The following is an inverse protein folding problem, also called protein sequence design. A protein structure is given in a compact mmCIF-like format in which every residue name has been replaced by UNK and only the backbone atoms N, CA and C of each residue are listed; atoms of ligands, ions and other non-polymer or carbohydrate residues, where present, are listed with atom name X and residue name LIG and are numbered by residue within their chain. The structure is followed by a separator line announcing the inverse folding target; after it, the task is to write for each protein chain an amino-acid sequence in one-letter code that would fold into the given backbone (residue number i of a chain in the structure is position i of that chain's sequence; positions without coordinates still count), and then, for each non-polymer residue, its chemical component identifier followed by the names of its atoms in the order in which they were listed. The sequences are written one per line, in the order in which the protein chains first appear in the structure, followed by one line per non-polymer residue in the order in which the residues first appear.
data_IF_067289392886
#
_entry.id   IF_067289392886
#
_cell.length_a   1.000
_cell.length_b   1.000
_cell.length_c   1.000
_cell.angle_alpha   90.00
_cell.angle_beta   90.00
_cell.angle_gamma   90.00
#
_symmetry.space_group_name_H-M   'P 1'
#
loop_
_entity.id
_entity.type
_entity.pdbx_description
1 polymer ?
#
# COMPACT_ATOMS: atom_id res chain seq x y z
N UNK A 1 13.34 29.40 -18.60
CA UNK A 1 14.47 28.62 -17.07
C UNK A 1 13.62 28.06 -16.93
N UNK A 2 13.99 26.34 -17.11
CA UNK A 2 13.16 25.05 -16.87
C UNK A 2 13.36 25.45 -14.97
N UNK A 3 12.27 24.97 -14.27
CA UNK A 3 12.52 25.24 -12.90
C UNK A 3 13.25 24.13 -12.69
N UNK A 4 14.33 24.39 -11.96
CA UNK A 4 15.38 23.69 -11.25
C UNK A 4 14.27 22.75 -10.38
N UNK A 5 14.12 21.20 -10.71
CA UNK A 5 13.66 20.53 -9.46
C UNK A 5 14.29 20.10 -8.77
N UNK A 6 14.56 20.40 -7.48
CA UNK A 6 14.89 20.60 -6.20
C UNK A 6 14.75 19.07 -6.32
N UNK A 7 15.68 18.02 -6.41
CA UNK A 7 15.73 16.26 -5.86
C UNK A 7 17.08 16.19 -5.03
N UNK A 8 16.45 15.86 -4.32
CA UNK A 8 17.89 14.91 -2.69
C UNK A 8 18.87 16.38 -2.71
N UNK A 9 18.52 17.87 -2.98
CA UNK A 9 19.21 18.92 -2.79
C UNK A 9 19.86 19.13 -1.64
N UNK A 10 19.61 18.64 -0.63
CA UNK A 10 20.03 18.97 0.71
C UNK A 10 20.88 17.33 0.94
N UNK A 11 21.38 16.65 -0.45
CA UNK A 11 22.43 15.61 0.05
C UNK A 11 23.66 15.79 -0.64
N UNK A 12 24.73 15.43 -0.20
CA UNK A 12 25.72 15.69 -1.00
C UNK A 12 25.74 14.95 -2.23
N UNK A 13 25.99 15.80 -3.51
CA UNK A 13 26.35 14.62 -5.17
C UNK A 13 27.46 14.78 -5.04
N UNK A 14 27.78 13.72 -6.31
CA UNK A 14 28.84 13.63 -7.05
C UNK A 14 28.61 14.24 -8.68
N UNK A 15 29.50 14.80 -9.24
CA UNK A 15 29.18 14.82 -10.72
C UNK A 15 29.19 13.41 -11.36
N UNK A 16 28.21 13.00 -12.27
CA UNK A 16 28.05 12.02 -13.29
C UNK A 16 27.42 12.06 -14.80
N UNK A 17 27.75 11.85 -15.61
CA UNK A 17 27.16 11.96 -16.62
C UNK A 17 26.80 10.71 -17.46
N UNK A 18 25.82 10.78 -17.77
CA UNK A 18 25.05 9.52 -18.58
C UNK A 18 25.58 9.81 -20.34
N UNK A 19 25.73 8.59 -20.87
CA UNK A 19 26.32 8.63 -22.50
C UNK A 19 26.24 9.87 -23.22
N UNK A 20 26.22 10.63 -23.66
CA UNK A 20 26.01 12.07 -24.65
C UNK A 20 24.77 11.35 -25.89
N UNK A 21 25.39 10.30 -25.73
CA UNK A 21 24.17 9.35 -26.99
C UNK A 21 22.58 9.44 -26.02
N UNK A 22 22.65 9.73 -24.90
CA UNK A 22 21.43 9.73 -24.25
C UNK A 22 20.43 10.32 -24.81
N UNK A 23 20.85 11.92 -24.88
CA UNK A 23 19.75 13.19 -24.40
C UNK A 23 19.58 13.44 -23.60
N UNK A 24 19.77 12.65 -22.10
CA UNK A 24 19.84 13.35 -20.86
C UNK A 24 20.89 14.27 -20.40
N UNK A 25 20.06 14.86 -19.69
CA UNK A 25 21.21 16.09 -18.63
C UNK A 25 21.16 15.58 -17.17
N UNK A 26 22.66 15.60 -16.83
CA UNK A 26 23.64 15.21 -15.76
C UNK A 26 22.64 15.92 -14.33
N UNK A 27 22.10 15.45 -13.41
CA UNK A 27 21.66 16.46 -12.37
C UNK A 27 22.58 15.80 -11.09
N UNK A 28 22.91 14.85 -10.67
CA UNK A 28 24.02 14.42 -9.91
C UNK A 28 23.88 12.86 -9.37
N UNK A 29 24.97 12.48 -8.61
CA UNK A 29 25.38 10.75 -8.18
C UNK A 29 25.16 11.16 -6.51
N UNK A 30 24.38 10.53 -6.06
CA UNK A 30 24.33 10.04 -4.47
C UNK A 30 24.67 8.77 -4.05
N UNK A 31 25.31 8.44 -3.24
CA UNK A 31 25.88 7.35 -2.65
C UNK A 31 25.63 7.07 -1.23
N UNK A 32 25.07 5.94 -1.14
CA UNK A 32 24.95 5.35 0.56
C UNK A 32 25.88 5.52 1.19
N UNK A 33 25.48 4.37 2.54
CA UNK A 33 26.79 4.15 3.13
C UNK A 33 27.56 2.87 2.98
N UNK A 34 28.65 3.05 3.33
CA UNK A 34 29.63 1.74 3.54
C UNK A 34 30.28 1.67 2.01
N UNK A 35 31.25 0.95 1.83
CA UNK A 35 31.47 0.55 0.77
C UNK A 35 31.02 -0.39 -0.78
N UNK A 36 30.83 -0.25 -1.28
CA UNK A 36 29.76 -0.27 -2.24
C UNK A 36 28.93 -0.28 -2.15
N UNK A 37 27.80 0.73 -1.69
CA UNK A 37 26.94 1.05 -1.48
C UNK A 37 26.12 1.19 -2.61
N UNK A 38 24.37 1.63 -1.93
CA UNK A 38 23.47 2.00 -3.36
C UNK A 38 24.29 3.53 -3.60
N UNK A 39 23.99 3.34 -5.25
CA UNK A 39 24.43 4.53 -5.91
C UNK A 39 22.78 5.30 -6.47
N UNK A 40 22.32 6.15 -6.44
CA UNK A 40 21.54 6.95 -7.14
C UNK A 40 21.66 7.82 -8.04
N UNK A 41 21.74 7.22 -9.46
CA UNK A 41 22.03 8.13 -10.68
C UNK A 41 20.98 9.52 -11.02
N UNK A 42 21.28 10.16 -10.90
CA UNK A 42 19.53 11.20 -11.23
C UNK A 42 20.06 11.88 -12.62
N UNK A 43 19.15 12.11 -13.57
CA UNK A 43 19.42 12.76 -15.25
C UNK A 43 18.09 13.44 -15.39
N UNK A 44 17.91 14.25 -15.98
CA UNK A 44 16.56 15.27 -16.76
C UNK A 44 16.63 14.80 -18.37
N UNK A 45 15.36 14.41 -18.11
CA UNK A 45 15.25 14.44 -19.70
C UNK A 45 13.93 15.51 -20.24
N UNK A 46 13.94 15.85 -21.41
CA UNK A 46 12.81 16.74 -22.09
C UNK A 46 11.30 15.85 -22.14
N UNK A 47 11.47 14.81 -22.85
CA UNK A 47 10.56 13.57 -22.71
C UNK A 47 10.70 12.62 -22.14
N UNK A 48 9.91 11.42 -21.75
CA UNK A 48 10.20 10.32 -20.87
C UNK A 48 11.15 9.90 -22.44
N UNK A 49 12.17 9.22 -21.67
CA UNK A 49 12.66 8.03 -22.44
C UNK A 49 11.94 6.44 -22.83
N UNK A 50 12.02 6.05 -23.92
CA UNK A 50 11.41 4.80 -23.93
C UNK A 50 12.30 3.66 -22.98
N UNK A 51 11.43 2.85 -22.70
CA UNK A 51 12.15 1.77 -21.78
C UNK A 51 13.66 1.16 -22.13
N UNK A 52 13.80 0.45 -23.40
CA UNK A 52 14.72 0.37 -23.67
C UNK A 52 16.30 0.95 -23.45
N UNK A 53 15.81 2.60 -23.67
CA UNK A 53 17.12 3.31 -23.67
C UNK A 53 17.26 3.63 -21.89
N UNK A 54 16.46 3.41 -20.67
CA UNK A 54 16.17 3.17 -19.79
C UNK A 54 17.60 2.37 -19.18
N UNK A 55 17.13 1.03 -20.07
CA UNK A 55 17.58 -0.14 -19.84
C UNK A 55 19.10 -0.14 -19.81
N UNK A 56 19.60 0.57 -20.78
CA UNK A 56 20.58 0.71 -21.76
C UNK A 56 21.85 1.75 -21.16
N UNK A 57 20.85 2.90 -20.56
CA UNK A 57 21.74 3.65 -19.75
C UNK A 57 22.12 3.36 -18.23
N UNK A 58 21.00 2.78 -17.90
CA UNK A 58 21.62 1.69 -16.49
C UNK A 58 22.34 0.68 -16.69
N UNK A 59 22.79 0.01 -17.61
CA UNK A 59 23.34 -1.05 -17.79
C UNK A 59 24.92 -0.39 -18.43
N UNK A 60 24.84 0.23 -18.87
CA UNK A 60 26.05 1.05 -19.61
C UNK A 60 26.79 2.14 -17.96
N UNK A 61 26.10 2.29 -16.85
CA UNK A 61 26.80 3.21 -15.88
C UNK A 61 26.98 1.88 -14.74
N UNK A 62 25.30 1.01 -14.81
CA UNK A 62 25.86 -0.04 -13.62
C UNK A 62 27.69 -1.19 -14.04
N UNK A 63 27.49 -1.24 -15.02
CA UNK A 63 28.64 -2.03 -15.91
C UNK A 63 28.74 -3.59 -14.86
N UNK A 64 29.92 -4.01 -14.64
CA UNK A 64 30.22 -4.79 -13.81
C UNK A 64 30.84 -4.72 -12.66
N UNK A 65 30.18 -3.62 -12.03
CA UNK A 65 30.75 -3.16 -11.15
C UNK A 65 29.49 -3.88 -9.40
N UNK A 66 30.09 -4.08 -8.18
CA UNK A 66 29.37 -4.63 -7.61
C UNK A 66 28.37 -3.75 -6.11
N UNK A 67 28.44 -2.60 -6.26
CA UNK A 67 27.67 -1.17 -6.14
C UNK A 67 26.11 -1.15 -6.93
N UNK A 68 25.22 -1.62 -5.95
CA UNK A 68 23.56 -1.17 -6.46
C UNK A 68 23.27 0.04 -7.39
N UNK A 69 22.75 -0.09 -8.55
CA UNK A 69 22.55 1.62 -9.18
C UNK A 69 21.12 1.18 -9.31
N UNK A 70 20.69 2.55 -9.05
CA UNK A 70 19.44 2.78 -9.09
C UNK A 70 19.38 3.81 -10.41
N UNK A 71 18.86 4.17 -11.71
CA UNK A 71 18.91 5.22 -12.35
C UNK A 71 17.19 6.22 -12.04
N UNK A 72 17.37 7.78 -11.83
CA UNK A 72 16.11 7.69 -11.98
C UNK A 72 16.30 9.55 -13.06
N UNK A 73 15.37 9.11 -13.90
CA UNK A 73 15.02 10.33 -15.05
C UNK A 73 14.18 10.97 -14.85
N UNK A 74 14.19 12.24 -14.25
CA UNK A 74 12.94 13.67 -14.00
C UNK A 74 12.96 13.82 -15.54
N UNK A 75 11.71 13.87 -15.74
CA UNK A 75 11.11 14.89 -16.73
C UNK A 75 10.05 16.01 -16.14
N UNK A 76 9.45 16.78 -17.03
CA UNK A 76 8.80 18.20 -16.52
C UNK A 76 7.76 17.98 -15.02
N UNK A 77 7.02 16.80 -15.29
CA UNK A 77 6.03 16.60 -14.15
C UNK A 77 5.87 15.14 -13.48
N UNK A 78 7.02 14.44 -13.73
CA UNK A 78 7.04 12.72 -13.60
C UNK A 78 8.33 12.31 -13.72
N UNK A 79 8.55 11.15 -12.90
CA UNK A 79 10.11 10.80 -12.86
C UNK A 79 9.80 8.95 -13.50
N UNK A 80 10.87 8.97 -14.10
CA UNK A 80 11.51 7.09 -14.36
C UNK A 80 12.51 6.62 -13.65
N UNK A 81 12.28 5.57 -13.59
CA UNK A 81 13.45 4.55 -12.31
C UNK A 81 13.45 3.08 -12.70
N UNK A 82 14.60 3.09 -12.58
CA UNK A 82 15.31 1.49 -12.93
C UNK A 82 16.25 1.04 -12.34
N UNK A 83 16.32 -0.20 -12.35
CA UNK A 83 17.42 -1.02 -11.06
C UNK A 83 16.78 -1.82 -9.71
N UNK A 84 17.60 -1.79 -8.83
CA UNK A 84 18.54 -1.59 -8.09
C UNK A 84 20.03 -2.84 -8.67
N UNK A 85 19.55 -4.05 -9.39
CA UNK A 85 20.25 -5.07 -9.78
C UNK A 85 19.25 -5.58 -10.45
N UNK A 86 20.27 -6.74 -11.65
CA UNK A 86 19.91 -7.76 -12.17
C UNK A 86 20.03 -7.81 -13.57
N UNK A 87 20.04 -8.62 -14.85
CA UNK A 87 20.57 -8.33 -16.04
C UNK A 87 19.79 -7.31 -17.07
N UNK A 88 17.83 -7.68 -16.61
CA UNK A 88 16.92 -6.75 -16.93
C UNK A 88 16.14 -6.36 -16.05
N UNK A 89 16.36 -5.43 -15.27
CA UNK A 89 15.64 -4.30 -14.63
C UNK A 89 14.42 -4.00 -14.66
N UNK A 90 13.19 -3.91 -13.58
CA UNK A 90 12.22 -3.61 -13.91
C UNK A 90 12.12 -1.88 -14.55
N UNK A 91 11.34 -1.30 -14.75
CA UNK A 91 10.87 0.39 -15.48
C UNK A 91 10.05 0.28 -14.92
N UNK A 92 10.05 1.70 -14.26
CA UNK A 92 8.52 2.54 -13.71
C UNK A 92 8.73 3.71 -14.38
N UNK A 93 7.38 4.12 -15.15
CA UNK A 93 7.19 5.37 -15.34
C UNK A 93 5.77 5.98 -15.01
N UNK A 94 6.35 7.27 -14.97
CA UNK A 94 5.38 8.19 -14.78
C UNK A 94 4.98 7.97 -13.12
N UNK A 95 6.28 8.26 -12.28
CA UNK A 95 5.68 7.93 -11.12
C UNK A 95 5.72 9.77 -10.68
N UNK A 96 5.26 9.71 -9.32
CA UNK A 96 5.24 11.25 -9.05
C UNK A 96 6.92 11.83 -8.37
N UNK A 97 7.20 12.98 -8.78
CA UNK A 97 8.73 12.95 -8.44
C UNK A 97 9.20 13.34 -7.13
N UNK A 98 8.28 13.39 -5.79
CA UNK A 98 8.55 13.86 -4.73
C UNK A 98 8.22 12.55 -4.11
N UNK A 99 7.64 11.39 -4.29
CA UNK A 99 7.78 9.99 -4.37
C UNK A 99 8.91 9.31 -4.50
N UNK A 100 9.35 9.43 -5.48
CA UNK A 100 10.49 8.90 -6.37
C UNK A 100 11.63 9.01 -5.52
N UNK A 101 11.99 10.35 -5.04
CA UNK A 101 12.57 11.63 -4.21
C UNK A 101 12.60 10.63 -2.65
N UNK A 102 11.46 10.59 -1.92
CA UNK A 102 11.36 10.19 -0.88
C UNK A 102 11.62 8.56 -0.82
N UNK A 103 11.31 7.62 -1.74
CA UNK A 103 12.53 6.26 -1.97
C UNK A 103 13.64 6.47 -2.09
N UNK A 104 13.74 7.67 -2.74
CA UNK A 104 15.76 7.48 -3.20
C UNK A 104 16.16 7.40 -1.73
N UNK A 105 15.70 8.86 -0.76
CA UNK A 105 16.27 9.10 0.53
C UNK A 105 16.28 8.22 1.34
N UNK A 106 15.34 7.58 1.50
CA UNK A 106 15.37 6.32 2.51
C UNK A 106 16.46 5.29 1.81
N UNK A 107 16.40 5.01 0.83
CA UNK A 107 17.13 3.85 0.25
C UNK A 107 18.48 4.16 0.61
N UNK A 108 19.11 5.40 0.35
CA UNK A 108 20.05 6.10 0.42
C UNK A 108 20.62 6.13 1.57
N UNK A 109 19.81 6.12 2.79
CA UNK A 109 19.97 6.16 4.59
C UNK A 109 19.93 5.18 5.08
N UNK A 110 19.94 3.82 4.61
CA UNK A 110 19.90 2.63 4.99
C UNK A 110 21.83 1.91 5.37
N UNK A 111 22.15 1.33 6.08
CA UNK A 111 22.88 0.95 6.79
C UNK A 111 24.40 0.98 5.77
N UNK A 112 23.62 -0.36 4.93
CA UNK A 112 24.45 -0.97 4.15
C UNK A 112 23.75 -1.34 2.38
N UNK A 113 24.17 -1.72 2.01
CA UNK A 113 23.47 -2.25 0.56
C UNK A 113 22.61 -3.62 0.76
N UNK A 114 23.36 -4.18 1.70
CA UNK A 114 21.68 -5.17 1.39
C UNK A 114 20.35 -5.07 2.05
N UNK A 115 20.56 -4.17 2.88
CA UNK A 115 19.64 -3.49 3.31
C UNK A 115 18.61 -2.68 2.74
N UNK A 116 19.31 -1.38 1.82
CA UNK A 116 18.83 -0.94 0.70
C UNK A 116 18.41 -1.76 -0.14
N UNK A 117 18.76 -2.83 -0.78
CA UNK A 117 18.35 -3.92 -1.90
C UNK A 117 16.87 -5.05 -1.47
N UNK A 118 16.91 -4.79 -0.10
CA UNK A 118 15.67 -5.42 0.56
C UNK A 118 14.84 -4.25 0.63
N UNK A 119 15.01 -3.16 0.74
CA UNK A 119 13.84 -1.92 1.08
C UNK A 119 13.17 -1.82 -0.05
N UNK A 120 14.49 -1.42 -1.28
CA UNK A 120 14.06 -1.75 -2.92
C UNK A 120 13.36 -2.59 -3.39
N UNK A 121 13.94 -3.70 -2.89
CA UNK A 121 12.68 -5.04 -3.72
C UNK A 121 11.46 -5.32 -3.03
N UNK A 122 11.31 -4.46 -2.16
CA UNK A 122 9.68 -4.47 -1.25
C UNK A 122 8.84 -3.08 -1.85
N UNK A 123 9.78 -2.48 -2.54
CA UNK A 123 9.02 -0.85 -2.40
C UNK A 123 8.81 -0.66 -4.37
N UNK A 124 9.27 -1.52 -4.30
CA UNK A 124 9.31 -0.93 -5.88
C UNK A 124 7.97 -1.81 -6.64
N UNK A 125 7.69 -2.53 -6.40
CA UNK A 125 6.65 -3.58 -7.32
C UNK A 125 4.78 -2.29 -6.47
N UNK A 126 5.56 -1.85 -5.41
CA UNK A 126 3.93 -1.05 -4.75
C UNK A 126 3.86 0.00 -5.42
N UNK A 127 4.71 0.48 -5.93
CA UNK A 127 4.43 1.40 -6.72
C UNK A 127 3.43 1.65 -8.08
N UNK A 128 3.57 0.53 -8.33
CA UNK A 128 2.09 0.48 -9.79
C UNK A 128 1.18 0.25 -8.77
N UNK A 129 0.59 0.00 -7.61
CA UNK A 129 -0.41 -0.19 -7.00
C UNK A 129 -1.20 1.33 -7.09
N UNK A 130 -2.74 1.46 -7.13
CA UNK A 130 -3.84 2.62 -7.32
C UNK A 130 -2.90 3.55 -5.61
N UNK A 131 -2.93 2.89 -4.96
CA UNK A 131 -2.34 4.10 -3.44
C UNK A 131 -1.07 3.61 -3.10
N UNK A 132 -0.35 3.85 -3.45
CA UNK A 132 1.15 3.10 -3.14
C UNK A 132 1.39 3.63 -2.10
N UNK A 133 2.65 2.70 -1.31
CA UNK A 133 2.79 2.88 0.13
C UNK A 133 1.53 2.96 1.33
N UNK A 134 0.30 2.53 0.81
CA UNK A 134 -0.86 2.16 1.65
C UNK A 134 -1.21 1.16 1.74
N UNK A 135 -1.42 -0.37 2.50
CA UNK A 135 -1.80 -1.64 2.12
C UNK A 135 -2.86 -1.68 3.18
N UNK A 136 -4.07 -1.62 2.75
CA UNK A 136 -5.45 -1.96 3.68
C UNK A 136 -6.07 -3.20 3.81
N UNK A 137 -5.97 -4.34 4.80
CA UNK A 137 -6.46 -5.06 4.97
C UNK A 137 -7.60 -5.09 5.22
N UNK A 138 -8.34 -4.50 4.88
CA UNK A 138 -9.72 -4.84 5.05
C UNK A 138 -9.84 -3.91 6.26
N UNK A 139 -9.40 -3.13 6.91
CA UNK A 139 -9.98 -2.22 7.46
C UNK A 139 -10.81 -1.18 6.99
N UNK A 140 -10.73 -0.82 5.78
CA UNK A 140 -11.73 0.45 4.83
C UNK A 140 -12.12 0.01 3.37
N UNK A 141 -12.84 0.57 2.78
CA UNK A 141 -13.36 0.30 1.53
C UNK A 141 -12.44 0.77 0.86
N UNK A 142 -12.21 -0.10 0.07
CA UNK A 142 -11.07 0.69 -1.22
C UNK A 142 -11.50 1.78 -2.07
N UNK A 143 -13.07 1.05 -2.67
CA UNK A 143 -13.52 2.88 -2.97
C UNK A 143 -13.44 3.93 -2.33
N UNK A 144 -13.53 3.90 -0.97
CA UNK A 144 -13.88 4.69 -0.05
C UNK A 144 -12.49 5.94 -0.24
N UNK A 145 -11.79 5.13 0.09
CA UNK A 145 -10.09 5.25 -0.29
C UNK A 145 -9.88 6.06 -1.67
N UNK A 146 -10.11 5.22 -2.40
CA UNK A 146 -9.85 5.47 -4.19
C UNK A 146 -10.88 7.09 -4.24
N UNK A 147 -12.04 7.10 -3.79
CA UNK A 147 -12.92 7.70 -4.23
C UNK A 147 -13.67 8.84 -3.83
N UNK A 148 -13.80 8.44 -2.02
CA UNK A 148 -14.00 8.80 -1.07
C UNK A 148 -13.71 10.20 -0.50
N UNK A 149 -12.09 9.63 0.26
CA UNK A 149 -11.70 10.34 0.96
C UNK A 149 -10.64 11.82 0.36
N UNK A 150 -10.33 11.34 -0.71
CA UNK A 150 -10.07 12.44 -1.59
C UNK A 150 -10.58 14.01 -2.02
N UNK A 151 -12.41 13.49 -1.95
CA UNK A 151 -12.90 14.49 -2.12
C UNK A 151 -13.15 15.25 -0.73
N UNK A 152 -12.75 14.71 0.78
CA UNK A 152 -12.84 15.56 2.07
C UNK A 152 -12.57 16.97 1.95
N UNK A 153 -13.07 17.88 2.52
CA UNK A 153 -13.11 19.50 2.73
C UNK A 153 -12.03 19.58 3.32
N UNK A 154 -11.08 18.63 4.33
CA UNK A 154 -9.78 18.90 5.20
C UNK A 154 -8.94 18.19 4.40
N UNK A 155 -8.95 17.19 3.18
CA UNK A 155 -7.74 17.23 2.37
C UNK A 155 -6.57 17.65 1.82
N UNK A 156 -6.58 19.23 1.78
CA UNK A 156 -5.33 20.25 1.34
C UNK A 156 -4.98 20.65 2.65
N UNK A 157 -5.97 20.49 3.93
CA UNK A 157 -5.08 20.93 5.35
C UNK A 157 -4.25 19.75 5.71
N UNK A 158 -5.02 18.69 5.44
CA UNK A 158 -4.14 17.03 5.96
C UNK A 158 -3.19 17.09 4.84
N UNK A 159 -2.88 18.00 3.81
CA UNK A 159 -1.83 17.63 3.24
C UNK A 159 -0.74 17.95 3.86
N UNK A 160 -0.74 19.82 3.79
CA UNK A 160 0.25 20.50 4.63
C UNK A 160 0.64 20.02 5.74
N UNK A 161 -0.10 19.43 7.00
CA UNK A 161 0.06 18.89 7.80
C UNK A 161 0.80 17.36 8.03
N UNK A 162 0.61 16.61 6.92
CA UNK A 162 1.25 15.31 6.24
C UNK A 162 2.56 16.04 6.15
N UNK A 163 2.92 17.12 5.24
CA UNK A 163 4.49 17.15 4.79
C UNK A 163 5.37 17.11 6.18
N UNK A 164 4.77 18.10 7.51
CA UNK A 164 5.74 18.00 9.02
C UNK A 164 6.00 16.24 9.36
N UNK A 165 5.77 15.43 9.07
CA UNK A 165 5.80 14.40 8.99
C UNK A 165 6.72 13.41 8.07
N UNK A 166 6.79 14.09 7.06
CA UNK A 166 7.29 12.81 5.87
C UNK A 166 9.15 12.12 5.99
N UNK A 167 9.61 13.04 7.01
CA UNK A 167 11.00 12.50 7.08
C UNK A 167 11.11 11.98 8.80
N UNK A 168 10.37 11.73 9.18
CA UNK A 168 10.38 11.27 11.04
C UNK A 168 10.01 10.13 11.22
N UNK A 169 10.92 9.50 11.91
CA UNK A 169 10.55 8.12 12.31
C UNK A 169 10.34 7.87 13.78
N UNK A 170 9.45 6.57 13.92
CA UNK A 170 8.87 6.06 15.08
C UNK A 170 8.29 7.16 16.39
N UNK A 171 8.92 7.56 17.23
CA UNK A 171 8.00 8.52 17.89
C UNK A 171 8.23 9.97 17.65
N UNK A 172 8.85 10.21 16.67
CA UNK A 172 8.87 11.64 15.78
C UNK A 172 7.86 11.51 15.34
N UNK A 173 7.66 10.34 14.40
CA UNK A 173 6.52 10.45 13.55
C UNK A 173 4.98 10.92 14.25
N UNK A 174 5.05 10.08 15.37
CA UNK A 174 3.96 9.80 15.85
C UNK A 174 3.83 11.29 16.32
N UNK A 175 4.87 11.86 17.12
CA UNK A 175 4.87 13.25 17.92
C UNK A 175 4.39 14.39 16.65
N UNK A 176 5.04 14.54 15.27
CA UNK A 176 4.48 15.16 14.13
C UNK A 176 3.33 14.69 13.86
N UNK A 177 2.79 13.46 14.38
CA UNK A 177 1.39 13.58 13.87
C UNK A 177 0.56 13.74 15.11
N UNK A 178 0.82 15.11 15.89
CA UNK A 178 -0.12 15.54 16.97
C UNK A 178 -0.33 14.44 18.13
N UNK A 179 -0.19 13.25 18.35
CA UNK A 179 0.59 12.62 19.37
C UNK A 179 1.40 13.14 20.74
N UNK A 180 0.84 12.97 22.08
CA UNK A 180 1.50 13.19 22.97
C UNK A 180 1.73 12.17 23.72
N UNK A 181 3.10 11.56 23.85
CA UNK A 181 3.68 9.83 23.78
C UNK A 181 3.98 9.59 25.50
N UNK A 182 3.53 8.96 25.93
CA UNK A 182 3.48 8.34 27.60
C UNK A 182 3.71 6.97 27.55
N UNK A 183 5.24 6.69 27.90
CA UNK A 183 5.47 5.17 28.26
C UNK A 183 4.70 4.71 29.38
N UNK A 184 3.78 3.55 29.05
CA UNK A 184 2.95 2.89 30.25
C UNK A 184 4.27 1.56 30.48
N UNK A 185 4.76 1.22 29.67
CA UNK A 185 5.95 0.21 30.11
C UNK A 185 6.64 -0.09 29.29
N UNK A 186 7.79 -0.76 29.32
CA UNK A 186 9.31 -1.23 28.41
C UNK A 186 8.77 -1.34 26.99
N UNK A 187 7.80 -1.44 26.51
CA UNK A 187 7.16 -2.37 25.67
C UNK A 187 6.30 -1.61 24.62
N UNK A 188 5.29 -0.60 25.69
CA UNK A 188 4.12 0.01 25.10
C UNK A 188 4.45 1.44 25.09
N UNK A 189 3.51 1.97 24.47
CA UNK A 189 3.06 3.79 25.04
C UNK A 189 1.93 4.08 24.87
N UNK A 190 1.13 4.92 25.76
CA UNK A 190 0.00 5.38 25.77
C UNK A 190 0.03 6.93 24.63
N UNK A 191 -0.84 6.82 23.51
CA UNK A 191 -0.74 7.62 22.96
C UNK A 191 -2.22 8.46 23.15
N UNK A 192 -1.44 9.70 23.41
CA UNK A 192 -2.87 10.79 24.12
C UNK A 192 -3.53 11.94 23.11
N UNK A 193 -4.06 12.28 23.09
CA UNK A 193 -4.67 13.33 21.79
C UNK A 193 -5.22 14.45 22.36
N UNK A 194 -4.90 15.27 22.90
CA UNK A 194 -4.98 16.23 24.54
C UNK A 194 -4.79 16.14 25.36
N UNK A 195 -6.20 15.86 26.12
CA UNK A 195 -6.44 14.98 27.04
C UNK A 195 -7.42 14.10 27.62
N UNK A 196 -6.79 12.79 26.01
CA UNK A 196 -7.87 12.09 25.89
C UNK A 196 -6.48 10.56 25.80
N UNK A 197 -6.89 9.39 25.62
CA UNK A 197 -5.96 8.38 25.63
C UNK A 197 -6.96 8.02 24.29
N UNK A 198 -5.71 8.22 23.33
CA UNK A 198 -6.39 7.29 21.61
C UNK A 198 -5.89 6.34 21.10
N UNK A 199 -4.60 5.94 21.51
CA UNK A 199 -4.24 4.59 21.17
C UNK A 199 -3.42 4.10 22.07
N UNK A 200 -3.42 2.68 21.84
CA UNK A 200 -1.80 2.20 22.24
C UNK A 200 -0.87 2.41 21.30
N UNK A 201 0.70 2.13 21.57
CA UNK A 201 1.45 2.13 20.80
C UNK A 201 2.52 1.08 20.76
N UNK A 202 3.22 0.58 19.76
CA UNK A 202 4.35 -0.52 20.09
C UNK A 202 5.13 0.21 18.93
N UNK A 203 6.80 0.19 19.32
CA UNK A 203 7.74 0.50 18.60
C UNK A 203 8.32 -0.51 18.36
N UNK A 204 8.74 -1.02 16.76
CA UNK A 204 8.89 -2.49 16.52
C UNK A 204 10.67 -2.46 15.73
N UNK A 205 11.38 -3.13 16.13
CA UNK A 205 12.59 -2.98 15.89
C UNK A 205 12.68 -3.67 14.43
N UNK A 206 13.95 -3.19 13.67
CA UNK A 206 13.41 -3.20 12.12
C UNK A 206 13.37 -4.97 11.54
N UNK A 207 14.06 -5.51 12.53
CA UNK A 207 14.11 -6.92 12.08
C UNK A 207 12.39 -8.02 12.95
N UNK A 208 11.73 -7.17 13.48
CA UNK A 208 10.77 -7.78 14.16
C UNK A 208 9.84 -7.78 12.89
N UNK A 209 9.17 -8.50 13.33
CA UNK A 209 7.27 -8.96 12.47
C UNK A 209 6.10 -8.78 13.61
N UNK A 210 5.48 -8.02 13.30
CA UNK A 210 3.64 -7.71 13.69
C UNK A 210 3.12 -8.93 14.18
N UNK A 211 3.38 -10.02 13.50
CA UNK A 211 2.81 -11.26 13.42
C UNK A 211 3.03 -12.50 14.10
N UNK A 212 4.67 -12.48 14.02
CA UNK A 212 5.54 -13.62 14.57
C UNK A 212 5.83 -13.17 15.82
N UNK A 213 5.90 -14.42 16.40
CA UNK A 213 6.47 -14.56 18.03
C UNK A 213 7.44 -14.15 18.36
N UNK A 214 7.87 -13.31 19.11
CA UNK A 214 9.19 -12.94 19.65
C UNK A 214 9.75 -13.03 20.79
N UNK A 215 10.58 -13.49 21.94
CA UNK A 215 11.10 -13.43 23.29
C UNK A 215 10.45 -11.83 23.63
N UNK A 216 10.73 -10.94 23.22
CA UNK A 216 10.47 -9.20 23.83
C UNK A 216 9.02 -9.53 24.36
N UNK A 217 8.34 -10.17 23.45
CA UNK A 217 6.97 -10.21 23.57
C UNK A 217 6.37 -11.45 24.54
N UNK A 218 6.85 -11.79 25.26
CA UNK A 218 6.80 -13.42 25.48
C UNK A 218 6.16 -14.30 25.06
N UNK A 219 6.89 -14.78 23.63
CA UNK A 219 6.42 -15.43 22.47
C UNK A 219 5.40 -15.36 21.73
N UNK A 220 4.04 -14.11 22.64
CA UNK A 220 3.29 -13.81 21.82
C UNK A 220 3.89 -12.83 20.45
N UNK A 221 3.25 -12.74 19.23
CA UNK A 221 2.95 -11.39 18.11
C UNK A 221 3.39 -10.17 18.99
N UNK A 222 4.37 -9.51 18.09
CA UNK A 222 3.78 -8.08 18.97
C UNK A 222 1.78 -7.77 18.80
N UNK A 223 1.27 -7.70 17.54
CA UNK A 223 0.22 -7.16 17.17
C UNK A 223 -0.70 -8.18 18.74
N UNK A 224 -0.71 -8.99 18.83
CA UNK A 224 -1.76 -10.17 19.89
C UNK A 224 -1.07 -9.48 21.44
N UNK A 225 -0.03 -9.16 21.46
CA UNK A 225 0.24 -8.27 22.89
C UNK A 225 -0.18 -7.09 23.47
N UNK A 226 -0.16 -6.12 21.81
CA UNK A 226 -0.55 -5.05 21.72
C UNK A 226 -2.06 -5.11 21.94
N UNK A 227 -2.50 -5.50 21.15
CA UNK A 227 -4.30 -5.63 21.55
C UNK A 227 -4.73 -6.11 22.89
N UNK A 228 -4.20 -6.74 23.54
CA UNK A 228 -4.29 -7.24 24.43
C UNK A 228 -4.37 -6.41 25.42
N UNK A 229 -3.27 -5.77 25.68
CA UNK A 229 -2.81 -4.38 26.54
C UNK A 229 -3.71 -3.14 25.98
N UNK A 230 -3.95 -3.24 25.17
CA UNK A 230 -5.14 -2.19 24.63
C UNK A 230 -6.32 -2.23 25.17
N UNK A 231 -6.83 -3.65 25.02
CA UNK A 231 -8.39 -4.46 25.75
C UNK A 231 -8.24 -3.57 27.30
N UNK A 232 -7.07 -4.04 27.96
CA UNK A 232 -6.96 -4.11 29.04
C UNK A 232 -6.98 -2.73 30.00
N UNK A 233 -6.48 -1.77 29.16
CA UNK A 233 -6.51 0.09 28.68
C UNK A 233 -8.05 0.95 28.45
N UNK A 234 -8.63 -0.21 27.57
CA UNK A 234 -9.76 0.44 27.22
C UNK A 234 -9.30 1.47 26.08
N UNK A 235 -8.69 1.22 25.53
CA UNK A 235 -8.25 2.09 24.23
C UNK A 235 -8.64 1.12 22.89
N UNK A 236 -9.41 2.18 21.82
CA UNK A 236 -9.74 1.82 20.62
C UNK A 236 -8.92 1.68 19.37
N UNK A 237 -8.12 2.10 19.30
CA UNK A 237 -6.47 1.84 18.67
C UNK A 237 -5.50 1.00 18.81
N UNK A 238 -4.63 0.76 18.40
CA UNK A 238 -3.26 -0.35 18.29
C UNK A 238 -2.47 0.70 17.26
N UNK A 239 -1.49 1.32 17.45
CA UNK A 239 -0.66 1.77 16.22
C UNK A 239 0.47 1.23 16.43
N UNK A 240 1.06 0.03 15.37
CA UNK A 240 2.37 -0.12 15.54
C UNK A 240 3.21 0.61 14.44
N UNK A 241 4.38 1.30 15.41
CA UNK A 241 5.74 1.99 14.65
C UNK A 241 6.79 1.28 14.21
N UNK A 242 7.34 1.39 12.83
CA UNK A 242 8.89 0.38 13.09
C UNK A 242 9.16 1.39 11.46
N UNK A 243 10.43 2.59 12.38
CA UNK A 243 11.35 3.51 11.31
C UNK A 243 9.85 3.82 10.83
N UNK A 244 9.70 4.01 9.57
CA UNK A 244 9.09 5.44 8.60
C UNK A 244 7.93 4.06 8.48
N UNK A 245 7.55 3.11 8.78
CA UNK A 245 6.03 2.24 9.26
C UNK A 245 5.07 2.80 9.74
N UNK A 246 4.03 3.43 9.75
CA UNK A 246 2.89 2.53 10.73
C UNK A 246 1.82 1.90 10.56
N UNK A 247 1.44 0.89 11.55
CA UNK A 247 -0.06 0.34 10.87
C UNK A 247 -0.74 0.43 12.07
N UNK A 248 -2.47 0.51 11.91
CA UNK A 248 -3.24 1.10 12.77
C UNK A 248 -4.13 -0.14 12.86
N UNK A 249 -4.34 -0.74 13.66
CA UNK A 249 -5.50 -1.73 13.81
C UNK A 249 -6.41 -1.05 14.91
N UNK A 250 -7.76 -1.56 14.67
CA UNK A 250 -9.17 -1.28 15.81
C UNK A 250 -8.92 -2.24 17.02
N UNK A 251 -9.14 -2.26 18.30
CA UNK A 251 -9.63 -3.21 18.98
C UNK A 251 -10.84 -3.31 18.90
N UNK A 252 -11.97 -3.09 18.48
CA UNK A 252 -13.19 -3.46 17.92
C UNK A 252 -13.36 -4.82 17.22
N UNK A 253 -14.49 -5.83 17.73
CA UNK A 253 -14.05 -6.95 17.08
C UNK A 253 -14.70 -7.03 15.94
N UNK A 254 -15.73 -6.18 15.56
CA UNK A 254 -16.20 -6.06 14.09
C UNK A 254 -15.65 -5.06 13.01
N UNK A 255 -14.48 -4.32 12.95
CA UNK A 255 -14.48 -3.09 13.45
C UNK A 255 -13.39 -3.80 11.84
N UNK A 256 -14.14 -2.97 10.48
CA UNK A 256 -13.49 -3.24 9.04
C UNK A 256 -14.96 -3.63 8.07
N UNK A 257 -13.76 -3.51 6.87
CA UNK A 257 -15.53 -3.91 5.67
C UNK A 257 -15.15 -5.21 5.35
N UNK A 258 -13.70 -5.84 5.53
CA UNK A 258 -12.94 -7.32 5.02
C UNK A 258 -13.25 -8.15 5.75
N UNK A 259 -13.94 -7.92 7.18
CA UNK A 259 -14.76 -9.44 7.50
C UNK A 259 -13.65 -10.50 8.18
N UNK A 260 -12.52 -10.23 8.70
CA UNK A 260 -11.50 -10.67 9.00
C UNK A 260 -10.60 -10.69 10.22
N UNK A 261 -10.04 -11.46 10.74
CA UNK A 261 -10.05 -11.85 12.90
C UNK A 261 -9.31 -9.78 12.47
N UNK A 262 -9.01 -9.65 14.21
CA UNK A 262 -8.89 -8.08 14.66
C UNK A 262 -6.71 -8.22 14.10
N UNK A 263 -6.20 -9.71 14.19
CA UNK A 263 -5.18 -9.11 13.97
C UNK A 263 -4.51 -9.14 12.54
N UNK A 264 -5.41 -9.23 11.53
CA UNK A 264 -5.86 -9.21 10.44
C UNK A 264 -6.42 -8.30 9.42
N UNK A 265 -7.18 -7.73 10.78
CA UNK A 265 -7.45 -5.97 9.89
C UNK A 265 -6.67 -5.14 10.00
N UNK A 266 -6.58 -4.16 9.19
CA UNK A 266 -5.34 -3.10 9.55
C UNK A 266 -5.39 -2.06 8.29
N UNK A 267 -4.82 -1.51 8.66
CA UNK A 267 -4.08 -0.16 7.35
C UNK A 267 -2.75 0.34 7.78
N UNK A 268 -2.23 0.22 6.70
CA UNK A 268 -0.47 0.08 6.66
C UNK A 268 0.20 1.53 5.90
N UNK A 269 0.98 2.07 6.61
CA UNK A 269 1.10 3.23 5.28
C UNK A 269 2.68 3.46 5.49
N UNK A 270 3.09 3.52 4.85
CA UNK A 270 4.84 4.27 5.04
C UNK A 270 5.11 5.29 3.70
N UNK A 271 5.10 6.42 4.27
CA UNK A 271 5.58 7.74 4.32
C UNK A 271 6.23 7.96 2.87
N UNK A 272 6.85 7.14 2.87
CA UNK A 272 8.43 7.36 2.25
C UNK A 272 8.16 6.68 0.70
N UNK A 273 6.89 6.10 0.52
CA UNK A 273 6.04 5.13 -1.07
C UNK A 273 5.34 5.93 -1.23
N UNK A 274 4.21 7.15 -0.35
CA UNK A 274 3.00 7.94 -0.76
C UNK A 274 3.49 8.77 -2.14
N UNK A 275 2.89 9.04 -2.96
CA UNK A 275 2.72 9.77 -3.74
C UNK A 275 2.19 11.31 -3.12
N UNK A 276 2.67 12.49 -3.80
CA UNK A 276 2.19 13.45 -3.17
C UNK A 276 1.08 13.83 -3.17
N UNK A 277 0.23 13.09 -4.26
CA UNK A 277 -1.41 13.35 -4.43
C UNK A 277 -1.63 12.89 -2.99
N UNK A 278 -0.95 11.47 -2.46
CA UNK A 278 -1.97 10.63 -1.10
C UNK A 278 -1.19 11.04 -0.23
N UNK A 279 -0.10 11.74 0.01
CA UNK A 279 0.08 12.43 1.62
C UNK A 279 -1.27 12.43 2.23
N UNK A 280 -2.12 13.42 1.98
CA UNK A 280 -3.31 13.45 3.11
C UNK A 280 -3.76 12.23 3.39
N UNK A 281 -3.49 11.11 3.65
CA UNK A 281 -3.76 9.61 4.19
C UNK A 281 -3.12 9.36 5.53
N UNK A 282 -2.17 9.91 5.25
CA UNK A 282 -0.90 10.03 6.44
C UNK A 282 -1.64 10.57 7.71
N UNK A 283 -2.33 12.01 7.15
CA UNK A 283 -2.63 12.61 8.74
C UNK A 283 -3.80 12.43 8.97
N UNK A 284 -5.33 12.09 7.58
CA UNK A 284 -6.23 11.53 7.80
C UNK A 284 -6.74 10.36 8.97
N UNK A 285 -5.96 9.70 8.73
CA UNK A 285 -5.57 8.25 8.91
C UNK A 285 -4.98 8.39 10.53
N UNK A 286 -3.81 8.60 10.67
CA UNK A 286 -2.83 8.16 11.84
C UNK A 286 -2.86 9.34 12.80
N UNK A 287 -3.30 10.43 12.63
CA UNK A 287 -3.38 11.66 13.38
C UNK A 287 -3.75 11.67 14.47
N UNK A 288 -3.14 12.39 15.73
CA UNK A 288 -3.97 12.70 17.27
C UNK A 288 -5.43 13.12 17.09
N UNK A 289 -5.82 14.03 16.14
CA UNK A 289 -7.12 14.40 15.28
C UNK A 289 -7.70 13.43 14.63
N UNK A 290 -7.47 12.49 13.87
CA UNK A 290 -7.87 11.38 13.09
C UNK A 290 -8.59 10.15 14.03
N UNK A 291 -7.43 9.78 15.33
CA UNK A 291 -8.14 8.60 15.74
C UNK A 291 -8.77 9.55 16.88
N UNK A 292 -8.98 10.72 17.31
CA UNK A 292 -10.31 11.08 18.25
C UNK A 292 -11.54 11.10 17.76
N UNK A 293 -12.60 10.76 18.78
CA UNK A 293 -13.81 10.74 18.45
C UNK A 293 -14.62 11.49 17.36
N UNK A 294 -15.00 11.20 16.54
CA UNK A 294 -15.68 11.65 14.91
C UNK A 294 -14.66 12.16 14.42
N UNK A 295 -13.23 11.82 14.71
CA UNK A 295 -12.04 12.21 13.89
C UNK A 295 -12.31 11.89 12.51
N UNK A 296 -11.64 12.41 11.93
CA UNK A 296 -11.66 11.38 10.41
C UNK A 296 -11.28 10.58 10.21
N UNK A 297 -10.42 9.36 10.57
CA UNK A 297 -10.65 8.02 10.28
C UNK A 297 -12.12 7.29 10.75
N UNK A 298 -12.60 7.70 12.03
CA UNK A 298 -14.12 7.03 12.32
C UNK A 298 -14.85 7.65 11.22
N UNK A 299 -14.92 8.84 10.21
CA UNK A 299 -15.80 9.48 9.46
C UNK A 299 -15.60 8.46 8.49
N UNK A 300 -14.33 8.18 7.87
CA UNK A 300 -13.91 7.02 6.87
C UNK A 300 -14.10 5.95 7.24
N UNK A 301 -14.41 5.59 8.20
CA UNK A 301 -14.81 3.74 8.85
C UNK A 301 -16.24 3.85 8.25
N UNK A 302 -16.92 4.76 9.16
CA UNK A 302 -18.42 4.67 8.64
C UNK A 302 -18.87 4.85 7.45
N UNK A 303 -18.08 5.99 6.74
CA UNK A 303 -18.83 5.84 4.82
C UNK A 303 -18.22 4.47 4.55
N UNK A 304 -17.09 4.08 4.95
CA UNK A 304 -16.72 2.76 4.17
C UNK A 304 -17.57 1.20 4.68
N UNK A 305 -18.11 1.45 5.73
CA UNK A 305 -19.05 0.39 6.17
C UNK A 305 -20.78 0.71 5.34
N UNK A 306 -20.74 1.88 5.42
CA UNK A 306 -22.37 2.32 4.45
C UNK A 306 -21.76 1.60 2.79
N UNK A 307 -20.77 1.73 2.54
CA UNK A 307 -20.28 1.22 0.89
C UNK A 307 -20.37 0.35 0.65
N UNK A 308 -20.36 -1.00 1.93
CA UNK A 308 -20.11 -1.93 1.72
C UNK A 308 -21.15 -2.60 2.13
N UNK A 309 -22.40 -2.07 2.74
CA UNK A 309 -23.47 -2.39 3.20
C UNK A 309 -24.12 -2.09 1.72
N UNK A 310 -24.59 -0.88 1.17
CA UNK A 310 -24.95 -1.10 -0.31
C UNK A 310 -24.36 -1.78 -1.11
N UNK A 311 -23.05 -1.92 -1.33
CA UNK A 311 -22.71 -2.73 -2.83
C UNK A 311 -22.72 -4.26 -2.26
N UNK A 312 -22.80 -4.58 -0.95
CA UNK A 312 -23.61 -6.02 -0.61
C UNK A 312 -25.16 -6.21 -0.89
N UNK A 313 -26.36 -5.45 -0.61
CA UNK A 313 -28.04 -4.95 -0.96
C UNK A 313 -27.80 -5.20 -2.56
N UNK A 314 -26.70 -4.30 -3.47
CA UNK A 314 -26.68 -4.43 -5.04
C UNK A 314 -26.50 -5.56 -5.46
N UNK A 315 -25.30 -6.17 -4.68
CA UNK A 315 -25.00 -7.45 -5.36
C UNK A 315 -26.21 -8.25 -5.02
N UNK A 316 -26.35 -8.99 -3.24
CA UNK A 316 -27.75 -9.36 -3.55
C UNK A 316 -29.01 -9.43 -4.40
N UNK A 317 -29.20 -8.24 -4.81
CA UNK A 317 -30.27 -8.18 -5.68
C UNK A 317 -30.06 -8.49 -7.19
N UNK A 318 -28.48 -8.36 -7.43
CA UNK A 318 -28.49 -8.53 -8.85
C UNK A 318 -28.09 -10.22 -9.05
N UNK A 319 -27.85 -10.57 -8.18
CA UNK A 319 -27.94 -12.20 -7.52
C UNK A 319 -29.46 -12.79 -8.21
N UNK A 320 -30.13 -12.55 -7.37
CA UNK A 320 -31.80 -12.85 -6.97
C UNK A 320 -32.40 -12.43 -8.50
N UNK A 321 -32.29 -10.90 -8.95
CA UNK A 321 -33.37 -10.62 -10.24
C UNK A 321 -32.33 -11.36 -11.76
N UNK A 322 -30.98 -11.08 -12.04
CA UNK A 322 -30.30 -11.55 -12.87
C UNK A 322 -29.54 -12.74 -13.05
N UNK A 323 -29.00 -13.11 -11.75
CA UNK A 323 -27.56 -14.37 -12.07
C UNK A 323 -28.45 -15.69 -12.07
N UNK A 324 -29.37 -15.38 -11.18
CA UNK A 324 -29.82 -16.84 -10.96
C UNK A 324 -31.08 -17.33 -12.14
N UNK A 325 -31.67 -16.31 -12.68
CA UNK A 325 -32.07 -17.09 -13.41
C UNK A 325 -31.58 -16.87 -15.10
N UNK A 326 -30.48 -16.46 -14.90
CA UNK A 326 -29.81 -16.71 -16.10
C UNK A 326 -29.21 -18.27 -16.09
N UNK A 327 -28.59 -18.32 -14.95
CA UNK A 327 -27.67 -19.72 -14.85
C UNK A 327 -29.06 -20.85 -14.71
N UNK A 328 -30.40 -20.47 -14.52
CA UNK A 328 -30.99 -21.81 -14.44
C UNK A 328 -31.53 -21.97 -15.60
N UNK A 329 -31.94 -20.68 -16.91
CA UNK A 329 -32.60 -20.82 -17.92
C UNK A 329 -31.30 -21.52 -18.91
N UNK A 330 -30.10 -21.45 -18.53
CA UNK A 330 -29.04 -22.40 -19.25
C UNK A 330 -29.12 -23.80 -18.44
N UNK A 331 -29.23 -23.70 -17.35
CA UNK A 331 -28.88 -25.05 -17.13
C UNK A 331 -30.19 -26.11 -17.71
N UNK A 332 -31.73 -25.62 -17.76
CA UNK A 332 -33.01 -25.90 -18.23
C UNK A 332 -32.56 -26.39 -19.68
N UNK A 333 -31.93 -25.13 -20.36
CA UNK A 333 -31.74 -25.49 -22.14
C UNK A 333 -30.83 -26.42 -22.08
N UNK A 334 -29.79 -26.58 -21.37
CA UNK A 334 -28.99 -27.83 -21.47
C UNK A 334 -29.59 -29.05 -20.83
N UNK A 335 -30.30 -28.91 -20.20
CA UNK A 335 -30.94 -30.26 -19.78
C UNK A 335 -32.41 -30.61 -20.54
N UNK A 336 -32.73 -29.86 -21.51
CA UNK A 336 -33.90 -29.89 -22.34
C UNK A 336 -35.09 -29.93 -21.80
N UNK A 337 -35.23 -29.08 -21.04
CA UNK A 337 -36.52 -29.09 -20.35
C UNK A 337 -37.71 -27.91 -20.86
N UNK A 338 -38.29 -28.23 -21.81
CA UNK A 338 -39.07 -27.44 -22.27
C UNK A 338 -40.55 -26.77 -21.44
N UNK A 339 -41.04 -27.97 -20.75
CA UNK A 339 -42.02 -27.75 -19.34
C UNK A 339 -41.52 -28.54 -18.17
N UNK A 340 -41.45 -27.39 -17.06
CA UNK A 340 -40.41 -27.62 -16.17
C UNK A 340 -41.42 -28.54 -14.98
N UNK A 341 -41.22 -29.92 -14.47
CA UNK A 341 -42.14 -29.96 -13.35
C UNK A 341 -41.84 -28.97 -12.39
N UNK A 342 -42.28 -29.38 -10.87
CA UNK A 342 -41.98 -28.80 -9.69
C UNK A 342 -40.72 -29.49 -9.20
N UNK A 343 -40.34 -30.53 -9.53
CA UNK A 343 -39.44 -31.43 -9.47
C UNK A 343 -37.64 -30.81 -10.41
N UNK A 344 -38.09 -30.59 -11.62
CA UNK A 344 -36.92 -29.91 -12.20
C UNK A 344 -37.47 -28.88 -11.74
N UNK A 345 -37.74 -27.73 -11.47
CA UNK A 345 -37.50 -26.31 -11.28
C UNK A 345 -36.68 -26.28 -9.69
N UNK A 346 -36.77 -26.87 -8.83
CA UNK A 346 -36.29 -27.23 -7.68
C UNK A 346 -35.03 -27.57 -8.14
N UNK A 347 -34.97 -28.79 -8.21
CA UNK A 347 -33.01 -29.57 -8.84
C UNK A 347 -32.51 -28.65 -9.88
N UNK A 348 -32.74 -27.57 -10.79
CA UNK A 348 -32.29 -26.52 -11.81
C UNK A 348 -31.67 -25.48 -10.82
N UNK A 349 -32.74 -24.93 -10.03
CA UNK A 349 -32.54 -23.77 -9.00
C UNK A 349 -31.29 -24.27 -7.93
N UNK A 350 -31.37 -25.64 -7.16
CA UNK A 350 -29.90 -26.22 -7.05
C UNK A 350 -28.91 -26.49 -7.55
N UNK A 351 -28.72 -26.53 -8.95
CA UNK A 351 -27.69 -26.55 -9.56
C UNK A 351 -27.26 -25.23 -9.64
N UNK A 352 -28.28 -24.30 -10.24
CA UNK A 352 -27.71 -22.77 -10.57
C UNK A 352 -26.86 -22.35 -9.17
N UNK A 353 -27.52 -22.51 -8.25
CA UNK A 353 -26.95 -21.74 -6.73
C UNK A 353 -25.60 -22.56 -6.71
N UNK A 354 -25.36 -24.29 -7.01
CA UNK A 354 -24.59 -25.06 -6.89
C UNK A 354 -23.10 -23.68 -8.26
N UNK A 355 -23.65 -23.84 -8.99
CA UNK A 355 -22.31 -22.98 -10.02
C UNK A 355 -22.37 -21.74 -9.69
N UNK A 356 -23.55 -20.88 -9.27
CA UNK A 356 -23.08 -19.73 -8.27
C UNK A 356 -22.13 -19.43 -7.37
N UNK A 357 -22.59 -20.19 -6.42
CA UNK A 357 -21.47 -20.64 -5.29
C UNK A 357 -19.70 -20.60 -5.62
N UNK A 358 -19.68 -21.82 -6.65
CA UNK A 358 -18.65 -22.06 -7.29
C UNK A 358 -17.94 -21.08 -7.95
N UNK A 359 -18.42 -20.04 -8.70
CA UNK A 359 -17.76 -19.35 -9.50
C UNK A 359 -17.83 -17.63 -8.23
N UNK A 360 -18.69 -17.71 -6.90
CA UNK A 360 -17.89 -16.35 -6.47
C UNK A 360 -16.71 -17.40 -5.32
N UNK A 361 -16.50 -18.38 -5.17
CA UNK A 361 -15.55 -18.92 -4.47
C UNK A 361 -14.02 -18.69 -5.56
N UNK A 362 -14.30 -18.77 -6.85
CA UNK A 362 -13.17 -18.74 -7.71
C UNK A 362 -12.77 -17.33 -7.67
N UNK A 363 -13.90 -16.36 -8.01
CA UNK A 363 -13.49 -15.02 -7.92
C UNK A 363 -12.77 -14.44 -6.75
N UNK A 364 -13.31 -15.19 -5.48
CA UNK A 364 -12.95 -14.82 -4.15
C UNK A 364 -11.60 -15.27 -3.92
N UNK A 365 -10.92 -16.52 -4.61
CA UNK A 365 -9.58 -16.57 -4.68
C UNK A 365 -9.11 -16.17 -5.20
N UNK A 366 -9.15 -15.57 -6.78
CA UNK A 366 -8.61 -14.88 -7.53
C UNK A 366 -8.80 -13.35 -6.86
N UNK A 367 -9.40 -12.89 -5.79
CA UNK A 367 -8.97 -11.35 -5.89
C UNK A 367 -8.49 -11.43 -3.80
N UNK A 368 -7.94 -12.67 -3.33
CA UNK A 368 -7.47 -12.59 -2.28
C UNK A 368 -6.01 -13.35 -2.75
N UNK A 369 -5.76 -13.24 -3.72
CA UNK A 369 -4.58 -14.09 -4.61
C UNK A 369 -4.47 -15.04 -4.09
N UNK A 370 -5.41 -15.78 -3.48
CA UNK A 370 -5.01 -17.70 -3.15
C UNK A 370 -4.89 -18.50 -4.54
N UNK A 371 -5.37 -17.77 -5.90
CA UNK A 371 -4.86 -17.86 -6.99
C UNK A 371 -3.83 -17.47 -7.79
N UNK A 372 -3.21 -18.06 -8.52
CA UNK A 372 -1.80 -17.11 -8.81
C UNK A 372 -2.24 -16.09 -10.03
N UNK A 373 -3.59 -15.25 -9.84
CA UNK A 373 -3.65 -14.16 -11.02
C UNK A 373 -2.66 -12.71 -11.03
N UNK A 374 -1.83 -12.72 -10.13
CA UNK A 374 -0.80 -11.81 -10.27
C UNK A 374 -0.02 -12.16 -10.91
N UNK A 375 0.82 -12.72 -10.79
CA UNK A 375 2.13 -13.31 -10.97
C UNK A 375 2.27 -14.38 -12.32
N UNK A 376 1.05 -14.94 -12.68
CA UNK A 376 0.94 -16.05 -13.84
C UNK A 376 0.17 -15.31 -15.03
N UNK A 377 0.74 -15.37 -15.85
CA UNK A 377 0.19 -14.53 -16.78
C UNK A 377 -0.78 -16.03 -17.55
N UNK A 378 -0.67 -16.87 -17.74
CA UNK A 378 -1.34 -17.97 -18.33
C UNK A 378 -2.29 -18.10 -17.70
N UNK A 379 -2.48 -18.04 -16.56
CA UNK A 379 -3.48 -18.26 -15.24
C UNK A 379 -4.46 -16.68 -15.75
N UNK A 380 -3.93 -15.69 -15.85
CA UNK A 380 -4.67 -14.15 -15.72
C UNK A 380 -5.70 -14.32 -16.83
N UNK A 381 -5.03 -14.60 -18.31
CA UNK A 381 -5.77 -14.77 -19.53
C UNK A 381 -6.96 -15.78 -19.45
N UNK A 382 -7.18 -16.59 -18.48
CA UNK A 382 -8.04 -17.49 -18.31
C UNK A 382 -9.33 -17.46 -17.01
N UNK A 383 -8.57 -16.58 -16.39
CA UNK A 383 -9.31 -16.22 -14.84
C UNK A 383 -10.85 -15.53 -15.33
N UNK A 384 -11.76 -15.57 -14.15
CA UNK A 384 -13.04 -15.03 -14.20
C UNK A 384 -12.98 -13.31 -14.22
N UNK A 385 -12.11 -12.93 -13.88
CA UNK A 385 -12.38 -11.40 -13.79
C UNK A 385 -11.50 -11.05 -14.96
N UNK A 386 -10.68 -12.03 -16.14
CA UNK A 386 -10.27 -11.49 -17.32
C UNK A 386 -11.28 -11.57 -18.28
N UNK A 387 -12.43 -12.97 -17.99
CA UNK A 387 -13.75 -13.21 -18.74
C UNK A 387 -14.75 -12.42 -18.66
N UNK A 388 -14.77 -11.67 -17.38
CA UNK A 388 -15.92 -10.78 -17.26
C UNK A 388 -15.51 -9.15 -17.64
N UNK A 389 -14.59 -8.91 -18.92
CA UNK A 389 -13.90 -7.75 -19.61
C UNK A 389 -14.12 -7.97 -20.69
N UNK A 390 -14.44 -9.39 -21.37
CA UNK A 390 -14.56 -9.93 -22.62
C UNK A 390 -16.33 -9.83 -23.07
#
# INVERSE_FOLDING_TARGET
MADEVEFLSDLLSRPWSPDAKSGLQPVGLFIGQEANALEVAVAQAAQAPVRSALVEIWKARKGRRAAPLLLVVLQANSASITGATGEVPPVYEDMDIGQVERLCREALAQPDRHAALRLLSQALPSLETALPGLTNEGLLALHELEHGVPKRPDWDEAKRKAHAALNKRDRDLLGALGFQIEDLDNLTCLLRSKDRRAALAVMLRENESAEAGSARFNSLSPISYALKKADDENLPWVVLAQGNRLRLYSTAVDAGVGRRGRTETYIDCQPSLLADGHLPYLYLIYSAEALAPDGSLHQILDESQRFAGDLAERLRERIYNHVVPELAQGIADTRGIDKPRPEDISLTYEMALTVLFRLLFIAYAEDRDLLPYRFNDAYRTRSLKQKAQE
#
